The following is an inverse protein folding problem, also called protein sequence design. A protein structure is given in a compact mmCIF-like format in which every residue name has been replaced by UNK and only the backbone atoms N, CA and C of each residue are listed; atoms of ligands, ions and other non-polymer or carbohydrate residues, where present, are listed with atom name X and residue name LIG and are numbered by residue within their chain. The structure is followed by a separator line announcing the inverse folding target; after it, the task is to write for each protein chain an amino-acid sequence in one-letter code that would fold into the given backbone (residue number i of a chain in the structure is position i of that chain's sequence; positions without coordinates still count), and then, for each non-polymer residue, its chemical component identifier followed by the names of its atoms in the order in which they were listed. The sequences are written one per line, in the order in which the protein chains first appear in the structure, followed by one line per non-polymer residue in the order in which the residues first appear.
data_IF_283178433614
#
_entry.id   IF_283178433614
#
_cell.length_a   1.000
_cell.length_b   1.000
_cell.length_c   1.000
_cell.angle_alpha   90.00
_cell.angle_beta   90.00
_cell.angle_gamma   90.00
#
_symmetry.space_group_name_H-M   'P 1'
#
loop_
_entity.id
_entity.type
_entity.pdbx_description
1 polymer ?
#
# COMPACT_ATOMS: atom_id res chain seq x y z
N UNK A 1 24.69 6.12 -57.32
CA UNK A 1 24.87 5.77 -55.68
C UNK A 1 25.39 7.12 -55.40
N UNK A 2 24.69 8.55 -55.29
CA UNK A 2 25.63 9.62 -54.66
C UNK A 2 25.88 9.59 -52.99
N UNK A 3 27.24 9.36 -52.63
CA UNK A 3 27.68 8.87 -50.96
C UNK A 3 27.15 10.84 -50.67
N UNK A 4 26.70 11.19 -49.29
CA UNK A 4 26.71 12.40 -49.01
C UNK A 4 28.13 13.08 -48.75
N UNK A 5 28.19 13.58 -48.75
CA UNK A 5 29.43 13.70 -48.04
C UNK A 5 29.31 13.98 -46.18
N UNK A 6 29.74 13.20 -45.42
CA UNK A 6 29.85 13.79 -44.00
C UNK A 6 30.38 15.01 -43.52
N UNK A 7 29.79 15.45 -43.59
CA UNK A 7 30.03 16.96 -43.04
C UNK A 7 30.60 16.75 -41.87
N UNK A 8 32.44 16.57 -41.95
CA UNK A 8 32.46 16.66 -40.22
C UNK A 8 32.77 17.93 -39.43
N UNK A 9 32.85 19.05 -39.87
CA UNK A 9 32.56 20.35 -39.67
C UNK A 9 30.93 21.06 -38.31
N UNK A 10 30.01 20.23 -38.95
CA UNK A 10 28.62 19.89 -38.64
C UNK A 10 28.57 19.47 -37.13
N UNK A 11 29.15 17.85 -37.14
CA UNK A 11 29.17 17.12 -36.09
C UNK A 11 30.22 18.03 -35.36
N UNK A 12 31.59 18.16 -35.29
CA UNK A 12 31.94 19.15 -34.28
C UNK A 12 31.49 20.03 -34.02
N UNK A 13 30.75 21.07 -34.63
CA UNK A 13 29.77 22.33 -34.23
C UNK A 13 28.67 22.30 -33.14
N UNK A 14 28.36 20.86 -33.35
CA UNK A 14 27.08 20.55 -32.43
C UNK A 14 27.85 20.20 -31.24
N UNK A 15 28.84 19.22 -31.61
CA UNK A 15 29.15 18.86 -30.25
C UNK A 15 29.54 19.70 -29.22
N UNK A 16 30.66 21.39 -29.65
CA UNK A 16 30.63 22.42 -29.27
C UNK A 16 29.71 23.39 -28.76
N UNK A 17 27.83 23.05 -29.07
CA UNK A 17 26.97 24.29 -28.57
C UNK A 17 26.74 22.97 -28.03
N UNK A 18 27.01 21.56 -27.81
CA UNK A 18 26.36 20.89 -26.23
C UNK A 18 26.74 20.90 -25.42
N UNK A 19 28.46 21.35 -25.09
CA UNK A 19 29.00 21.47 -24.77
C UNK A 19 28.86 23.03 -24.04
N UNK A 20 29.01 23.73 -24.81
CA UNK A 20 28.43 25.47 -24.63
C UNK A 20 27.02 25.33 -23.56
N UNK A 21 25.91 24.74 -24.03
CA UNK A 21 24.47 24.58 -23.51
C UNK A 21 24.51 23.68 -22.03
N UNK A 22 25.99 22.86 -22.07
CA UNK A 22 25.91 22.12 -20.98
C UNK A 22 26.19 22.98 -19.89
N UNK A 23 27.12 23.75 -19.87
CA UNK A 23 28.06 24.74 -19.25
C UNK A 23 27.24 26.19 -18.60
N UNK A 24 26.22 26.55 -19.74
CA UNK A 24 25.64 27.48 -19.56
C UNK A 24 23.95 26.95 -20.17
N UNK A 25 23.20 26.57 -19.84
CA UNK A 25 21.38 26.28 -19.95
C UNK A 25 21.25 27.35 -20.78
N UNK A 26 21.24 28.40 -20.53
CA UNK A 26 20.40 29.78 -21.12
C UNK A 26 21.14 29.76 -22.32
N UNK A 27 22.49 29.59 -23.18
CA UNK A 27 22.76 29.36 -24.49
C UNK A 27 21.47 28.67 -25.45
N UNK A 28 20.73 27.61 -24.80
CA UNK A 28 20.01 27.08 -25.70
C UNK A 28 18.84 27.58 -26.16
N UNK A 29 18.84 29.30 -25.57
CA UNK A 29 17.79 29.92 -26.41
C UNK A 29 18.10 30.74 -27.40
N UNK A 30 19.03 31.67 -27.06
CA UNK A 30 19.79 31.90 -27.75
C UNK A 30 20.19 31.11 -29.18
N UNK A 31 20.69 29.80 -29.11
CA UNK A 31 20.71 28.80 -30.07
C UNK A 31 19.48 28.52 -30.64
N UNK A 32 18.20 28.06 -29.88
CA UNK A 32 16.79 28.26 -30.14
C UNK A 32 16.62 29.43 -31.39
N UNK A 33 16.65 30.40 -30.81
CA UNK A 33 16.59 31.78 -31.59
C UNK A 33 17.19 31.96 -33.04
N UNK A 34 18.91 31.68 -32.94
CA UNK A 34 19.62 31.42 -34.51
C UNK A 34 19.34 30.41 -35.17
N UNK A 35 18.40 29.12 -35.15
CA UNK A 35 17.67 28.33 -35.47
C UNK A 35 16.52 28.61 -36.24
N UNK A 36 15.96 29.57 -35.24
CA UNK A 36 14.61 30.19 -35.73
C UNK A 36 14.87 31.06 -37.33
N UNK A 37 15.69 31.75 -37.46
CA UNK A 37 15.78 32.65 -38.35
C UNK A 37 16.61 31.96 -39.66
N UNK A 38 16.43 30.78 -39.86
CA UNK A 38 16.58 30.21 -41.33
C UNK A 38 15.62 29.48 -41.41
N UNK A 39 14.32 29.11 -42.93
CA UNK A 39 12.84 28.65 -43.27
C UNK A 39 13.46 26.70 -42.18
N UNK A 40 14.73 26.34 -43.51
CA UNK A 40 15.28 24.75 -42.81
C UNK A 40 14.84 24.73 -41.60
N UNK A 41 15.57 25.36 -40.34
CA UNK A 41 15.98 25.05 -39.26
C UNK A 41 14.67 25.18 -38.31
N UNK A 42 14.21 26.28 -38.91
CA UNK A 42 12.89 26.78 -38.10
C UNK A 42 12.11 25.99 -36.91
N UNK A 43 11.37 24.93 -37.83
CA UNK A 43 10.61 23.98 -37.02
C UNK A 43 11.43 23.18 -35.67
N UNK A 44 12.87 23.53 -35.82
CA UNK A 44 13.50 22.85 -35.07
C UNK A 44 13.62 23.74 -33.74
N UNK A 45 14.11 24.77 -34.26
CA UNK A 45 14.24 26.09 -33.16
C UNK A 45 13.14 26.57 -32.31
N UNK A 46 11.95 26.18 -33.13
CA UNK A 46 10.72 26.16 -31.98
C UNK A 46 10.35 24.96 -31.23
N UNK A 47 10.25 23.91 -31.81
CA UNK A 47 10.47 22.85 -30.55
C UNK A 47 11.15 23.01 -29.36
N UNK A 48 12.64 23.28 -29.71
CA UNK A 48 13.66 23.65 -28.54
C UNK A 48 13.27 24.83 -27.93
N UNK A 49 12.58 26.09 -28.86
CA UNK A 49 12.14 27.40 -27.88
C UNK A 49 10.76 26.93 -26.74
N UNK A 50 10.14 25.80 -27.28
CA UNK A 50 9.33 25.65 -26.77
C UNK A 50 9.08 24.62 -25.46
N UNK A 51 10.04 24.02 -25.40
CA UNK A 51 10.58 22.63 -24.72
C UNK A 51 11.64 23.90 -23.66
N UNK A 52 11.92 24.70 -23.78
CA UNK A 52 13.23 25.80 -23.34
C UNK A 52 12.38 25.88 -22.00
N UNK A 53 11.19 26.66 -22.68
CA UNK A 53 10.35 27.85 -21.58
C UNK A 53 9.44 27.06 -20.82
N UNK A 54 8.89 25.61 -21.63
CA UNK A 54 8.28 24.81 -20.35
C UNK A 54 9.14 24.38 -19.61
N UNK A 55 10.49 24.23 -19.38
CA UNK A 55 11.34 23.52 -18.45
C UNK A 55 12.31 24.56 -17.52
N UNK A 56 12.26 25.66 -18.28
CA UNK A 56 12.99 26.49 -17.46
C UNK A 56 12.84 28.40 -17.48
N UNK A 57 11.75 28.87 -17.70
CA UNK A 57 11.29 30.16 -17.72
C UNK A 57 10.24 30.07 -17.36
N UNK A 58 9.58 30.30 -15.90
CA UNK A 58 8.97 31.03 -15.06
C UNK A 58 9.32 31.86 -14.06
N UNK A 59 9.75 32.95 -14.48
CA UNK A 59 9.92 34.18 -13.08
C UNK A 59 11.45 34.46 -13.53
N UNK A 60 12.17 35.39 -13.70
CA UNK A 60 12.95 36.08 -13.68
C UNK A 60 12.63 37.90 -13.49
N UNK A 61 11.87 37.93 -12.37
CA UNK A 61 11.76 39.43 -11.62
C UNK A 61 11.15 39.37 -10.23
N UNK A 62 11.36 40.08 -9.07
CA UNK A 62 11.11 40.23 -8.12
C UNK A 62 11.90 39.66 -6.79
N UNK A 63 13.28 39.91 -6.81
CA UNK A 63 13.97 40.07 -5.41
C UNK A 63 13.45 41.19 -4.31
N UNK A 64 12.63 40.86 -3.62
CA UNK A 64 13.05 41.63 -2.14
C UNK A 64 12.11 40.46 -0.85
N UNK A 65 13.15 40.06 0.09
CA UNK A 65 12.58 40.02 1.22
C UNK A 65 12.33 38.61 2.04
N UNK A 66 13.57 37.53 1.54
CA UNK A 66 14.09 36.32 2.42
C UNK A 66 15.40 36.69 3.28
N UNK A 67 15.20 37.33 4.29
CA UNK A 67 15.91 37.48 5.69
C UNK A 67 17.21 36.45 5.06
N UNK A 68 18.69 36.84 5.11
CA UNK A 68 19.82 36.32 4.38
C UNK A 68 20.62 35.12 5.47
N UNK A 69 19.81 33.72 5.63
CA UNK A 69 20.54 32.74 6.34
C UNK A 69 21.37 32.38 5.65
N UNK A 70 22.77 31.85 5.59
CA UNK A 70 24.41 31.31 4.84
C UNK A 70 23.17 30.15 3.91
N UNK A 71 24.17 30.69 2.62
CA UNK A 71 23.93 29.83 1.16
C UNK A 71 23.66 28.49 1.04
N UNK A 72 23.32 27.62 2.15
CA UNK A 72 23.63 26.45 2.40
C UNK A 72 21.94 26.25 2.66
N UNK A 73 21.18 26.62 3.29
CA UNK A 73 20.01 25.60 3.93
C UNK A 73 19.02 26.87 4.01
N UNK A 74 17.60 26.32 3.00
CA UNK A 74 16.52 26.98 3.35
C UNK A 74 15.76 26.64 4.13
N UNK A 75 15.84 27.34 5.06
CA UNK A 75 14.67 27.00 6.27
C UNK A 75 13.34 27.87 6.08
N UNK A 76 12.56 26.85 5.88
CA UNK A 76 11.34 27.68 5.47
C UNK A 76 10.44 27.91 7.10
N UNK A 77 10.03 28.46 7.43
CA UNK A 77 9.34 28.29 8.58
C UNK A 77 7.84 28.61 8.49
N UNK A 78 7.21 27.39 8.93
CA UNK A 78 5.42 27.81 8.56
C UNK A 78 5.06 29.07 9.14
N UNK A 79 4.31 29.96 9.12
CA UNK A 79 3.86 31.03 9.61
C UNK A 79 2.42 30.23 10.24
N UNK A 80 2.34 30.97 11.37
CA UNK A 80 1.25 30.61 12.53
C UNK A 80 -0.35 30.58 11.57
N UNK A 81 -0.40 31.11 10.23
CA UNK A 81 -1.91 31.03 9.43
C UNK A 81 -1.25 29.92 8.81
N UNK A 82 -0.24 28.81 8.58
CA UNK A 82 -0.24 27.99 7.95
C UNK A 82 -0.22 26.66 8.92
N UNK A 83 -0.07 26.73 9.68
CA UNK A 83 -0.28 25.83 11.39
C UNK A 83 -1.93 25.83 11.81
N UNK A 84 -2.47 26.69 11.56
CA UNK A 84 -3.53 26.92 12.16
C UNK A 84 -4.40 26.00 10.84
N UNK A 85 -3.96 25.97 9.12
CA UNK A 85 -4.52 25.44 8.00
C UNK A 85 -4.78 23.96 8.61
N UNK A 86 -2.96 23.66 9.04
CA UNK A 86 -3.05 22.28 9.41
C UNK A 86 -4.15 21.69 10.57
N UNK A 87 -4.23 22.57 11.52
CA UNK A 87 -4.74 22.05 12.60
C UNK A 87 -6.65 22.00 11.97
N UNK A 88 -6.91 22.99 11.21
CA UNK A 88 -8.40 23.25 10.62
C UNK A 88 -8.12 21.52 9.70
N UNK A 89 -7.71 21.22 8.95
CA UNK A 89 -7.67 19.99 7.76
C UNK A 89 -7.83 18.82 9.42
N UNK A 90 -6.63 18.50 10.35
CA UNK A 90 -7.27 17.55 11.74
C UNK A 90 -9.04 17.59 11.83
N UNK A 91 -8.97 19.49 12.43
CA UNK A 91 -10.41 18.83 12.46
C UNK A 91 -11.35 18.81 11.88
N UNK A 92 -11.58 18.81 10.38
CA UNK A 92 -12.07 18.34 9.51
C UNK A 92 -11.86 16.57 9.05
N UNK A 93 -10.74 16.29 9.26
CA UNK A 93 -10.37 15.04 9.24
C UNK A 93 -11.29 14.26 10.37
N UNK A 94 -11.17 14.76 11.75
CA UNK A 94 -12.25 13.95 13.06
C UNK A 94 -13.99 14.65 12.44
N UNK A 95 -13.90 15.20 12.13
CA UNK A 95 -15.10 15.75 11.88
C UNK A 95 -15.63 14.56 10.91
N UNK A 96 -14.88 13.84 9.79
CA UNK A 96 -15.22 12.99 8.90
C UNK A 96 -15.57 11.94 9.66
N UNK A 97 -14.52 11.29 10.48
CA UNK A 97 -14.81 10.33 10.89
C UNK A 97 -16.12 9.98 12.20
N UNK A 98 -16.19 11.45 12.44
CA UNK A 98 -17.43 11.82 13.42
C UNK A 98 -18.91 11.44 11.99
N UNK A 99 -18.60 11.90 11.39
CA UNK A 99 -19.95 12.19 10.08
C UNK A 99 -20.05 10.35 10.05
N UNK A 100 -19.32 9.62 9.98
CA UNK A 100 -19.27 8.22 9.20
C UNK A 100 -19.72 7.30 9.94
N UNK A 101 -19.15 7.79 11.78
CA UNK A 101 -19.87 6.92 12.77
C UNK A 101 -21.05 7.33 13.14
N UNK A 102 -21.89 8.40 12.96
CA UNK A 102 -23.11 9.29 13.27
C UNK A 102 -24.01 8.71 11.97
N UNK A 103 -23.50 8.14 10.52
CA UNK A 103 -24.69 7.75 9.85
C UNK A 103 -24.19 5.80 9.97
N UNK A 104 -23.22 5.45 10.39
CA UNK A 104 -23.37 3.85 10.88
C UNK A 104 -24.37 3.73 11.64
N UNK A 105 -24.27 4.72 13.09
CA UNK A 105 -25.34 4.09 13.75
C UNK A 105 -26.34 4.32 13.64
N UNK A 106 -26.82 5.11 12.86
CA UNK A 106 -28.58 5.11 11.99
C UNK A 106 -28.58 4.09 11.33
N UNK A 107 -28.26 3.04 10.42
CA UNK A 107 -27.93 2.00 9.92
C UNK A 107 -26.88 0.69 9.93
N UNK A 108 -26.36 0.38 11.14
CA UNK A 108 -25.54 -0.41 11.93
C UNK A 108 -25.39 -1.72 10.67
N UNK A 109 -24.60 -1.77 10.11
CA UNK A 109 -23.97 -3.51 9.48
C UNK A 109 -23.86 -4.22 10.56
N UNK A 110 -23.98 -5.74 9.91
CA UNK A 110 -23.64 -6.87 10.49
C UNK A 110 -22.15 -6.78 11.69
N UNK A 111 -21.69 -6.93 12.36
CA UNK A 111 -20.42 -6.83 13.10
C UNK A 111 -19.26 -7.52 12.50
N UNK A 112 -19.68 -9.20 12.33
CA UNK A 112 -19.31 -10.10 11.73
C UNK A 112 -19.09 -9.66 10.27
N UNK A 113 -19.30 -9.39 9.70
CA UNK A 113 -19.65 -8.98 8.05
C UNK A 113 -18.06 -7.83 7.69
N UNK A 114 -18.08 -6.28 8.93
CA UNK A 114 -17.16 -5.54 9.33
C UNK A 114 -16.00 -6.11 9.41
N UNK A 115 -15.85 -7.31 10.23
CA UNK A 115 -14.85 -7.93 10.83
C UNK A 115 -13.89 -8.64 9.43
N UNK A 116 -15.00 -9.62 8.86
CA UNK A 116 -14.56 -10.49 7.82
C UNK A 116 -13.88 -9.43 6.59
N UNK A 117 -14.62 -8.37 6.26
CA UNK A 117 -14.02 -7.05 5.59
C UNK A 117 -12.73 -6.57 5.18
N UNK A 118 -13.01 -6.33 6.99
CA UNK A 118 -11.61 -5.80 7.26
C UNK A 118 -10.43 -6.70 7.23
N UNK A 119 -10.30 -8.15 7.85
CA UNK A 119 -9.70 -8.93 7.52
C UNK A 119 -8.85 -9.63 6.37
N UNK A 120 -10.28 -9.81 5.04
CA UNK A 120 -9.62 -9.77 3.94
C UNK A 120 -9.23 -8.88 3.06
N UNK A 121 -9.28 -7.39 3.11
CA UNK A 121 -8.61 -6.24 2.78
C UNK A 121 -7.64 -6.30 4.05
N UNK A 122 -7.36 -6.23 5.11
CA UNK A 122 -6.03 -5.82 5.64
C UNK A 122 -5.69 -7.05 6.55
N UNK A 123 -4.93 -8.11 5.86
CA UNK A 123 -5.11 -9.40 7.06
C UNK A 123 -3.97 -9.23 7.73
N UNK A 124 -3.18 -8.29 7.97
CA UNK A 124 -2.03 -7.13 9.11
C UNK A 124 -2.77 -7.37 9.92
N UNK A 125 -4.19 -6.30 9.70
CA UNK A 125 -5.39 -5.99 11.11
C UNK A 125 -5.51 -7.29 12.35
N UNK A 126 -5.37 -8.32 11.78
CA UNK A 126 -6.54 -9.50 12.09
C UNK A 126 -6.41 -9.91 13.58
N UNK A 127 -4.87 -9.40 13.83
CA UNK A 127 -4.73 -9.75 15.59
C UNK A 127 -5.40 -8.37 16.61
N UNK A 128 -6.03 -7.65 16.07
CA UNK A 128 -6.39 -6.20 15.92
C UNK A 128 -7.98 -6.50 16.26
N UNK A 129 -8.48 -6.64 14.80
CA UNK A 129 -10.02 -6.95 14.67
C UNK A 129 -10.40 -8.47 15.56
N UNK A 130 -9.59 -8.88 16.11
CA UNK A 130 -10.12 -9.94 17.23
C UNK A 130 -9.85 -9.56 18.70
N UNK A 131 -10.15 -8.36 18.27
CA UNK A 131 -10.01 -7.82 20.07
C UNK A 131 -11.68 -6.39 19.77
N UNK A 132 -11.94 -6.46 18.77
CA UNK A 132 -12.88 -5.57 18.53
C UNK A 132 -14.18 -6.40 19.12
N UNK A 133 -14.69 -5.59 19.77
CA UNK A 133 -15.80 -6.31 20.69
C UNK A 133 -17.06 -5.33 19.85
N UNK A 134 -16.54 -3.90 19.32
CA UNK A 134 -18.24 -3.42 18.73
C UNK A 134 -17.91 -2.67 17.41
N UNK A 135 -18.73 -2.40 16.77
CA UNK A 135 -18.04 -1.38 15.66
C UNK A 135 -17.56 -0.62 16.05
N UNK A 136 -17.98 0.50 16.86
CA UNK A 136 -16.96 1.25 17.52
C UNK A 136 -15.83 0.72 17.50
N UNK A 137 -15.08 0.24 18.26
CA UNK A 137 -14.01 -0.40 18.28
C UNK A 137 -13.09 -0.56 16.88
N UNK A 138 -14.07 -1.28 16.12
CA UNK A 138 -13.45 -1.27 14.21
C UNK A 138 -13.42 0.14 13.77
N UNK A 139 -14.05 1.05 14.06
CA UNK A 139 -14.61 2.16 13.26
C UNK A 139 -12.86 3.35 14.22
N UNK A 140 -12.38 2.82 15.56
CA UNK A 140 -11.66 3.40 16.20
C UNK A 140 -9.94 2.60 15.76
N UNK A 141 -10.27 1.70 15.60
CA UNK A 141 -8.77 0.92 14.54
C UNK A 141 -8.56 1.52 12.92
N UNK A 142 -10.06 1.59 12.30
CA UNK A 142 -9.74 2.35 11.14
C UNK A 142 -9.11 3.85 11.20
N UNK A 143 -9.88 4.32 12.34
CA UNK A 143 -9.23 6.00 12.43
C UNK A 143 -7.89 6.08 13.12
N UNK A 144 -7.35 4.88 13.23
CA UNK A 144 -5.31 4.81 14.00
C UNK A 144 -5.20 4.60 12.41
N UNK A 145 -5.52 3.42 11.44
CA UNK A 145 -4.71 3.46 10.29
C UNK A 145 -4.82 4.07 9.28
N UNK A 146 -5.55 5.30 9.45
CA UNK A 146 -6.23 6.09 8.38
C UNK A 146 -4.81 7.36 8.66
N UNK A 147 -4.52 8.10 7.60
CA UNK A 147 -3.69 9.14 7.84
C UNK A 147 -4.71 10.72 7.16
N UNK A 148 -3.99 11.48 7.41
CA UNK A 148 -4.26 13.29 6.74
C UNK A 148 -4.79 13.25 5.26
N UNK A 149 -3.90 12.38 4.91
CA UNK A 149 -4.22 12.26 2.71
C UNK A 149 -4.47 10.57 2.71
N UNK A 150 -4.73 9.92 3.28
CA UNK A 150 -5.01 8.22 3.04
C UNK A 150 -6.23 8.06 3.70
N UNK A 151 -7.44 8.44 3.52
CA UNK A 151 -8.47 7.32 4.41
C UNK A 151 -8.98 6.09 3.62
N UNK A 152 -8.38 5.66 2.90
CA UNK A 152 -8.66 4.57 1.77
C UNK A 152 -9.37 3.68 2.46
N UNK A 153 -8.63 3.26 3.53
CA UNK A 153 -9.40 1.97 4.16
C UNK A 153 -11.12 2.00 5.03
N UNK A 154 -11.17 3.45 5.29
CA UNK A 154 -12.36 3.96 5.91
C UNK A 154 -13.31 4.40 4.47
N UNK A 155 -12.80 4.70 3.43
CA UNK A 155 -13.88 4.43 1.99
C UNK A 155 -14.02 3.27 1.44
N UNK A 156 -13.14 2.37 1.57
CA UNK A 156 -13.33 0.85 1.04
C UNK A 156 -14.39 0.25 2.19
N UNK A 157 -14.09 0.40 3.22
CA UNK A 157 -14.73 -0.40 4.25
C UNK A 157 -16.46 0.29 3.84
N UNK A 158 -16.80 1.39 3.49
CA UNK A 158 -18.08 1.98 3.69
C UNK A 158 -18.64 1.76 2.22
N UNK A 159 -18.31 2.01 1.27
CA UNK A 159 -18.14 1.41 -0.18
C UNK A 159 -19.33 0.21 -0.39
N UNK A 160 -18.81 -0.54 0.47
CA UNK A 160 -19.42 -2.02 0.51
C UNK A 160 -20.73 -2.14 1.67
N UNK A 161 -20.67 -0.70 2.64
CA UNK A 161 -21.72 -0.91 3.46
C UNK A 161 -23.45 -0.37 2.65
N UNK A 162 -23.54 -0.02 1.34
CA UNK A 162 -24.64 0.72 0.67
C UNK A 162 -25.41 1.38 1.35
N UNK A 163 -24.79 2.27 2.58
CA UNK A 163 -25.05 3.42 3.09
C UNK A 163 -25.43 4.60 2.58
N UNK A 164 -26.52 5.44 2.55
CA UNK A 164 -26.63 6.68 1.93
C UNK A 164 -25.86 8.06 2.79
N UNK A 165 -25.27 8.78 1.50
CA UNK A 165 -25.29 10.34 1.88
C UNK A 165 -23.74 9.86 2.86
N UNK A 166 -23.09 8.63 2.59
CA UNK A 166 -21.20 8.51 3.04
C UNK A 166 -20.55 9.01 1.83
N UNK A 167 -21.08 8.86 0.65
CA UNK A 167 -20.12 9.26 -0.74
C UNK A 167 -19.78 10.62 -0.75
N UNK A 168 -20.62 11.77 -0.01
CA UNK A 168 -21.13 13.07 0.50
C UNK A 168 -20.01 13.74 1.15
N UNK A 169 -19.42 12.47 2.81
CA UNK A 169 -18.61 13.25 3.55
C UNK A 169 -17.75 12.86 2.86
N UNK A 170 -17.44 11.95 2.32
CA UNK A 170 -15.92 11.67 1.66
C UNK A 170 -15.76 12.65 0.62
N UNK A 171 -17.00 13.25 -0.44
CA UNK A 171 -16.53 13.66 -1.13
C UNK A 171 -15.84 15.46 -0.95
N UNK A 172 -16.68 16.04 0.17
CA UNK A 172 -16.56 17.00 0.89
C UNK A 172 -15.01 16.89 1.46
N UNK A 173 -14.83 15.77 2.13
CA UNK A 173 -13.32 15.51 2.74
C UNK A 173 -12.14 16.19 1.62
N UNK A 174 -12.25 15.18 0.64
CA UNK A 174 -11.32 15.04 -0.59
C UNK A 174 -11.04 16.09 -1.26
N UNK A 175 -12.29 16.94 -1.22
CA UNK A 175 -12.17 18.35 -1.70
C UNK A 175 -11.92 19.35 -1.19
N UNK A 176 -11.91 19.47 0.16
CA UNK A 176 -11.07 20.06 0.55
C UNK A 176 -9.67 19.95 1.46
N UNK A 177 -9.30 18.67 1.35
CA UNK A 177 -7.76 17.90 1.31
C UNK A 177 -7.18 18.39 -0.14
N UNK A 178 -7.94 18.62 -0.83
CA UNK A 178 -7.32 18.72 -1.94
C UNK A 178 -6.94 20.40 -2.42
N UNK A 179 -8.27 20.91 -2.35
CA UNK A 179 -8.04 22.31 -2.01
C UNK A 179 -6.77 22.96 -1.03
N UNK A 180 -6.63 22.12 0.15
CA UNK A 180 -5.61 23.11 0.84
C UNK A 180 -4.22 22.20 0.65
N UNK A 181 -3.99 21.18 0.30
CA UNK A 181 -2.75 20.73 -0.56
C UNK A 181 -2.38 21.45 -1.68
N UNK A 182 -2.99 21.12 -2.84
CA UNK A 182 -2.79 21.49 -3.95
C UNK A 182 -3.12 23.01 -4.18
N UNK A 183 -3.78 24.01 -3.90
CA UNK A 183 -3.33 25.37 -3.34
C UNK A 183 -2.77 25.74 -2.53
N UNK A 184 -3.05 25.53 -1.19
CA UNK A 184 -2.71 26.62 0.03
C UNK A 184 -1.15 26.12 0.08
N UNK A 185 -0.91 24.90 0.40
CA UNK A 185 0.41 24.15 1.16
C UNK A 185 1.08 24.30 -0.50
N UNK A 186 0.84 23.93 -1.49
CA UNK A 186 1.75 23.77 -2.72
C UNK A 186 2.46 25.72 -3.01
N UNK A 187 1.09 26.40 -2.98
CA UNK A 187 1.51 27.61 -3.44
C UNK A 187 2.63 28.28 -2.60
N UNK A 188 2.18 27.89 -0.80
CA UNK A 188 3.08 28.52 0.02
C UNK A 188 4.45 28.00 -0.40
N UNK A 189 3.92 26.58 -0.37
CA UNK A 189 6.00 25.79 -0.46
C UNK A 189 6.42 26.25 -1.61
N UNK A 190 5.89 25.87 -3.15
CA UNK A 190 5.99 27.22 -4.11
C UNK A 190 6.97 28.25 -4.19
N UNK A 191 6.12 28.93 -3.35
CA UNK A 191 6.53 30.62 -3.07
C UNK A 191 7.62 30.35 -2.35
N UNK A 192 8.07 29.79 -1.61
CA UNK A 192 9.17 29.60 -0.61
C UNK A 192 10.76 29.10 -1.88
N UNK A 193 9.99 27.93 -2.24
CA UNK A 193 11.04 27.44 -3.03
C UNK A 193 11.65 28.21 -4.52
N UNK A 194 10.44 29.31 -5.13
CA UNK A 194 10.80 30.17 -5.86
C UNK A 194 12.04 31.14 -5.30
N UNK A 195 12.44 31.34 -4.33
CA UNK A 195 13.66 32.34 -3.78
C UNK A 195 14.99 31.66 -3.92
N UNK A 196 14.65 30.21 -3.87
CA UNK A 196 16.09 29.09 -3.24
C UNK A 196 16.40 28.79 -4.95
N UNK A 197 17.73 29.17 -5.65
CA UNK A 197 17.96 28.63 -6.41
C UNK A 197 18.71 27.49 -6.59
N UNK A 198 18.08 26.36 -7.26
CA UNK A 198 18.33 25.03 -7.40
C UNK A 198 19.90 24.79 -7.37
N UNK A 199 20.75 25.13 -7.02
CA UNK A 199 22.05 24.97 -7.22
C UNK A 199 22.92 26.29 -5.65
N UNK A 200 21.96 26.28 -4.66
CA UNK A 200 21.73 27.19 -3.70
C UNK A 200 21.17 26.75 -2.23
N UNK A 201 20.14 25.66 -2.65
CA UNK A 201 19.91 24.88 -1.58
C UNK A 201 20.10 23.66 -1.67
N UNK A 202 20.94 23.00 -0.83
CA UNK A 202 21.53 21.31 -0.60
C UNK A 202 20.71 20.94 0.60
N UNK A 203 20.10 21.42 1.16
CA UNK A 203 18.93 21.28 2.42
C UNK A 203 17.87 21.83 2.67
N UNK A 204 16.70 21.74 2.46
CA UNK A 204 15.47 22.33 2.97
C UNK A 204 15.10 21.53 4.17
N UNK A 205 14.83 22.66 5.04
CA UNK A 205 14.54 22.50 6.54
C UNK A 205 12.77 23.26 6.72
N UNK A 206 12.13 22.30 6.32
CA UNK A 206 10.20 22.65 7.09
C UNK A 206 10.75 22.87 8.94
N UNK A 207 10.98 24.10 9.29
CA UNK A 207 10.55 24.06 10.81
C UNK A 207 9.25 24.79 11.31
N UNK A 208 8.40 24.11 11.76
CA UNK A 208 7.00 24.21 12.44
C UNK A 208 7.52 24.70 14.20
N UNK A 209 7.41 25.64 14.71
CA UNK A 209 7.55 26.39 15.98
C UNK A 209 6.10 25.63 16.04
N UNK A 210 5.94 25.09 17.48
CA UNK A 210 4.57 24.64 17.91
C UNK A 210 4.48 24.25 19.39
N UNK A 211 3.74 24.89 20.27
CA UNK A 211 3.43 24.64 21.68
C UNK A 211 3.77 23.18 21.51
N UNK A 212 4.46 22.44 22.77
CA UNK A 212 5.14 21.32 23.49
C UNK A 212 3.77 20.21 23.56
N UNK A 213 2.29 20.60 23.40
CA UNK A 213 1.22 19.48 23.24
C UNK A 213 0.81 18.99 21.50
N UNK A 214 1.12 19.74 20.62
CA UNK A 214 0.53 19.28 19.20
C UNK A 214 1.56 18.27 18.54
N UNK A 215 2.82 17.69 19.24
CA UNK A 215 4.14 17.22 18.50
C UNK A 215 4.24 16.55 17.54
N UNK A 216 3.47 15.09 17.58
CA UNK A 216 3.88 13.79 16.75
C UNK A 216 2.89 13.91 15.50
N UNK A 217 1.29 13.95 15.27
CA UNK A 217 0.40 13.76 14.72
C UNK A 217 0.53 14.63 13.11
N UNK A 218 0.75 16.22 13.65
CA UNK A 218 1.25 16.98 12.63
C UNK A 218 2.11 17.31 12.07
N UNK A 219 3.64 16.52 12.71
CA UNK A 219 4.73 16.58 12.07
C UNK A 219 4.72 15.39 11.16
N UNK A 220 4.17 14.36 11.38
CA UNK A 220 3.65 13.13 10.80
C UNK A 220 2.55 13.71 9.25
N UNK A 221 1.90 14.41 9.41
CA UNK A 221 0.91 14.61 8.83
C UNK A 221 1.92 15.77 7.40
N UNK A 222 2.62 16.56 8.03
CA UNK A 222 3.07 17.85 7.07
C UNK A 222 4.27 16.89 6.19
N UNK A 223 4.76 16.35 7.28
CA UNK A 223 6.25 15.13 6.43
C UNK A 223 5.10 14.56 5.45
N UNK A 224 3.99 13.81 5.41
CA UNK A 224 3.39 12.57 4.74
C UNK A 224 3.23 14.08 3.10
N UNK A 225 2.18 14.83 3.78
CA UNK A 225 1.81 16.01 2.34
C UNK A 225 2.89 16.52 1.86
N UNK A 226 3.95 16.62 2.87
CA UNK A 226 4.80 17.27 1.66
C UNK A 226 5.91 16.66 0.70
N UNK A 227 6.41 15.14 1.43
CA UNK A 227 6.96 14.17 0.42
C UNK A 227 5.60 13.90 -0.65
N UNK A 228 4.02 13.81 -0.83
CA UNK A 228 3.76 13.86 -1.93
C UNK A 228 3.77 15.16 -2.96
N UNK A 229 3.76 16.32 -2.16
CA UNK A 229 3.88 16.82 -3.33
C UNK A 229 5.22 17.33 -4.00
N UNK A 230 6.63 17.12 -3.25
CA UNK A 230 7.97 17.11 -3.51
C UNK A 230 7.80 15.87 -5.06
N UNK A 231 7.46 14.78 -4.39
CA UNK A 231 7.19 13.89 -5.53
C UNK A 231 6.58 14.25 -6.84
N UNK A 232 5.88 15.55 -6.65
CA UNK A 232 5.21 16.30 -8.12
C UNK A 232 5.80 16.97 -8.58
N UNK A 233 6.72 17.79 -7.67
CA UNK A 233 7.29 18.92 -7.97
C UNK A 233 9.10 18.71 -8.58
N UNK A 234 9.46 17.23 -8.20
CA UNK A 234 10.79 17.40 -8.42
C UNK A 234 11.23 15.63 -7.99
N UNK A 235 11.27 15.01 -9.70
CA UNK A 235 11.58 13.07 -9.91
C UNK A 235 12.68 13.12 -8.92
N UNK A 236 13.75 13.74 -9.16
CA UNK A 236 15.26 13.37 -9.20
C UNK A 236 16.18 13.31 -8.01
N UNK A 237 15.48 13.58 -7.19
CA UNK A 237 16.44 14.15 -5.45
C UNK A 237 15.63 13.28 -4.49
N UNK A 238 16.24 12.41 -3.73
CA UNK A 238 15.89 11.77 -2.63
C UNK A 238 16.96 11.95 -1.38
N UNK A 239 16.25 12.20 -0.25
CA UNK A 239 16.81 12.91 1.12
C UNK A 239 16.67 10.96 1.88
N UNK A 240 17.89 10.94 2.33
CA UNK A 240 17.94 9.69 3.27
C UNK A 240 18.31 9.87 4.36
N UNK A 241 19.28 10.81 5.45
CA UNK A 241 19.45 10.65 6.66
C UNK A 241 19.91 11.57 7.40
N UNK A 242 20.01 12.42 8.31
CA UNK A 242 21.15 12.90 9.18
C UNK A 242 21.20 13.17 10.30
N UNK A 243 22.67 12.80 11.08
CA UNK A 243 22.53 11.87 12.11
C UNK A 243 23.09 13.15 13.42
N UNK A 244 22.88 13.40 14.77
CA UNK A 244 23.61 14.46 15.28
C UNK A 244 24.99 13.95 16.17
N UNK A 245 25.87 14.93 16.46
CA UNK A 245 27.05 14.56 16.90
C UNK A 245 28.06 15.93 16.90
N UNK A 246 29.39 15.39 17.58
CA UNK A 246 30.48 16.32 17.69
C UNK A 246 31.26 17.05 16.10
N UNK A 247 30.44 16.21 14.93
CA UNK A 247 30.24 17.11 13.58
C UNK A 247 29.61 16.14 12.60
N UNK A 248 29.03 17.36 11.73
CA UNK A 248 27.86 16.35 11.16
C UNK A 248 28.28 16.08 9.62
N UNK A 249 27.41 14.82 9.54
CA UNK A 249 27.67 14.55 8.40
C UNK A 249 26.18 14.35 7.42
N UNK A 250 26.52 14.99 6.10
CA UNK A 250 25.24 14.51 4.65
C UNK A 250 25.66 13.55 4.88
N UNK A 251 24.63 12.77 3.92
CA UNK A 251 24.68 11.82 2.98
C UNK A 251 23.47 12.37 1.55
N UNK A 252 23.56 12.47 0.65
CA UNK A 252 22.82 13.06 -0.38
C UNK A 252 23.47 12.16 -2.04
N UNK A 253 22.56 11.79 -2.10
CA UNK A 253 22.55 10.53 -2.99
C UNK A 253 21.79 11.83 -4.73
N UNK A 254 23.19 11.24 -5.81
CA UNK A 254 22.96 12.34 -6.95
C UNK A 254 23.55 11.35 -8.39
N UNK A 255 23.03 11.24 -9.54
CA UNK A 255 23.63 10.40 -10.57
C UNK A 255 25.35 10.42 -10.52
N UNK A 256 25.59 9.69 -10.49
CA UNK A 256 27.37 9.46 -10.58
C UNK A 256 27.72 9.86 -11.94
N UNK A 257 26.92 10.56 -12.78
CA UNK A 257 27.55 11.35 -13.88
C UNK A 257 27.53 12.62 -13.40
N UNK A 258 27.18 13.35 -12.43
CA UNK A 258 27.52 14.68 -11.99
C UNK A 258 28.48 14.71 -10.85
N UNK A 259 29.44 13.60 -10.57
CA UNK A 259 30.61 13.97 -9.73
C UNK A 259 31.77 14.35 -10.19
N UNK A 260 32.01 14.47 -11.54
CA UNK A 260 32.84 15.51 -11.57
C UNK A 260 32.44 16.96 -11.78
N UNK A 261 31.13 17.22 -11.97
CA UNK A 261 30.58 18.74 -11.76
C UNK A 261 30.71 19.13 -10.26
N UNK A 262 30.18 18.05 -9.30
CA UNK A 262 30.35 18.86 -8.31
C UNK A 262 31.52 18.83 -7.35
N UNK A 263 32.46 17.95 -7.82
CA UNK A 263 33.97 18.08 -7.31
C UNK A 263 34.55 19.24 -7.95
N UNK A 264 33.91 19.56 -8.90
CA UNK A 264 34.82 21.20 -9.97
C UNK A 264 34.07 22.05 -8.52
N UNK A 265 33.03 21.96 -8.76
CA UNK A 265 32.13 23.21 -8.09
C UNK A 265 32.60 23.26 -6.98
N UNK A 266 32.91 21.93 -5.77
CA UNK A 266 33.25 22.47 -4.81
C UNK A 266 34.97 22.89 -4.80
N UNK A 267 35.68 22.38 -5.55
CA UNK A 267 37.18 22.88 -5.50
C UNK A 267 37.30 24.15 -5.93
N UNK A 268 35.94 24.88 -6.98
CA UNK A 268 35.88 26.36 -7.07
C UNK A 268 35.69 27.05 -5.72
N UNK A 269 35.31 26.19 -5.15
CA UNK A 269 34.33 27.05 -3.80
C UNK A 269 35.18 26.45 -2.35
N UNK A 270 36.21 26.27 -2.77
CA UNK A 270 36.93 25.01 -1.50
C UNK A 270 37.67 26.35 -0.51
N UNK A 271 37.98 27.89 -0.77
CA UNK A 271 38.64 28.24 0.00
C UNK A 271 37.17 29.06 0.60
N UNK A 272 35.85 29.51 0.47
CA UNK A 272 34.83 29.92 0.88
C UNK A 272 34.67 28.81 1.90
N UNK A 273 35.37 27.28 1.60
CA UNK A 273 35.31 25.73 2.47
C UNK A 273 35.98 26.14 3.84
N UNK A 274 37.27 26.70 3.55
CA UNK A 274 38.05 26.72 4.55
C UNK A 274 37.93 28.38 5.26
N UNK A 275 37.53 28.93 4.73
CA UNK A 275 36.90 30.26 5.71
C UNK A 275 35.97 29.72 6.90
N UNK A 276 34.92 29.12 6.49
CA UNK A 276 34.11 28.43 7.05
C UNK A 276 34.25 27.56 8.02
N UNK A 277 35.62 26.82 8.24
CA UNK A 277 35.78 25.85 9.13
C UNK A 277 36.12 24.55 9.03
N UNK A 278 35.02 24.09 7.38
CA UNK A 278 35.02 22.82 7.30
C UNK A 278 36.34 22.30 7.25
N UNK A 279 36.34 21.20 7.66
CA UNK A 279 37.83 20.25 8.31
C UNK A 279 37.73 19.61 7.17
N UNK A 280 36.93 18.90 6.57
CA UNK A 280 36.99 17.94 5.71
C UNK A 280 35.91 17.56 4.65
N UNK A 281 35.75 17.58 3.42
CA UNK A 281 35.19 17.64 2.77
C UNK A 281 35.51 16.00 1.47
N UNK A 282 34.34 15.14 1.66
CA UNK A 282 34.32 13.87 0.62
C UNK A 282 33.85 13.90 -0.39
N UNK A 283 33.33 14.10 -1.55
CA UNK A 283 32.46 13.73 -2.44
C UNK A 283 32.57 12.21 -3.08
N UNK A 284 31.48 11.12 -2.54
CA UNK A 284 31.60 9.84 -3.42
C UNK A 284 33.14 9.13 -2.74
N UNK A 285 34.27 9.09 -3.58
CA UNK A 285 35.43 8.30 -2.37
C UNK A 285 35.96 9.34 -2.58
N UNK A 286 36.09 10.84 -2.90
CA UNK A 286 37.22 11.75 -3.66
C UNK A 286 37.07 12.86 -2.23
N UNK A 287 38.44 12.70 -1.62
CA UNK A 287 38.56 13.71 -0.58
C UNK A 287 38.87 15.06 -0.94
N UNK A 288 38.05 15.68 -1.59
CA UNK A 288 38.06 17.02 -2.03
C UNK A 288 39.35 18.02 -0.86
N UNK A 289 39.02 17.96 0.26
CA UNK A 289 40.01 18.76 1.05
C UNK A 289 39.78 18.29 2.47
N UNK A 290 41.05 17.71 3.22
CA UNK A 290 41.14 17.64 4.88
C UNK A 290 42.31 18.29 5.11
N UNK A 291 41.74 19.03 6.46
CA UNK A 291 43.03 19.29 7.32
C UNK A 291 43.82 18.56 7.84
N UNK A 292 45.37 18.70 7.73
CA UNK A 292 46.42 18.06 8.28
C UNK A 292 46.74 19.00 9.44
N UNK A 293 46.28 18.66 10.74
CA UNK A 293 47.15 19.33 12.09
C UNK A 293 48.31 18.94 12.10
N UNK A 294 49.24 19.07 11.38
CA UNK A 294 50.89 19.01 11.43
C UNK A 294 51.57 20.18 11.26
N UNK A 295 51.76 20.96 11.93
CA UNK A 295 53.21 21.92 12.12
C UNK A 295 52.79 22.94 12.01
N UNK A 296 53.20 24.19 12.69
CA UNK A 296 53.78 25.66 13.22
C UNK A 296 53.74 26.67 11.91
N UNK A 297 54.10 27.60 11.79
CA UNK A 297 53.67 28.75 11.07
C UNK A 297 55.18 28.99 11.16
N UNK A 298 55.72 29.15 10.01
CA UNK A 298 57.14 30.00 8.90
C UNK A 298 56.76 30.70 7.49
N UNK A 299 57.03 32.22 7.34
CA UNK A 299 56.72 32.99 6.39
C UNK A 299 57.37 31.90 5.04
N UNK A 300 57.01 31.99 4.12
CA UNK A 300 57.42 32.46 2.58
C UNK A 300 56.18 32.08 1.52
N UNK A 301 55.92 32.86 0.83
CA UNK A 301 55.62 32.34 -0.50
C UNK A 301 55.99 31.36 -1.44
N UNK A 302 55.08 30.59 -1.43
CA UNK A 302 55.47 29.20 -2.93
C UNK A 302 54.17 29.64 -3.10
N UNK A 303 54.17 29.46 -4.17
CA UNK A 303 53.12 28.87 -5.41
C UNK A 303 53.16 27.94 -5.46
N UNK A 304 53.00 26.50 -4.29
CA UNK A 304 52.70 24.84 -4.23
C UNK A 304 51.58 24.96 -5.23
N UNK A 305 51.52 24.34 -6.71
CA UNK A 305 50.73 24.11 -7.70
C UNK A 305 49.40 23.45 -7.09
N UNK A 306 48.34 24.06 -8.18
CA UNK A 306 46.96 23.14 -8.21
C UNK A 306 47.23 21.49 -8.03
N UNK A 307 46.83 20.96 -7.58
CA UNK A 307 47.00 19.35 -8.06
C UNK A 307 46.57 19.10 -9.26
N UNK A 308 47.52 19.02 -10.16
CA UNK A 308 46.76 18.54 -11.61
C UNK A 308 45.74 17.89 -11.25
N UNK A 309 44.51 17.92 -12.11
CA UNK A 309 43.62 16.74 -12.49
C UNK A 309 43.95 15.22 -12.74
N UNK A 310 43.39 14.55 -11.63
CA UNK A 310 43.76 12.87 -12.36
C UNK A 310 42.83 12.57 -12.84
N UNK A 311 42.79 11.97 -13.99
CA UNK A 311 41.36 11.59 -14.99
C UNK A 311 41.55 10.42 -14.36
N UNK A 312 42.24 9.52 -13.10
CA UNK A 312 42.58 8.38 -12.79
C UNK A 312 41.50 8.21 -11.65
N UNK A 313 41.04 9.20 -10.92
CA UNK A 313 40.02 9.46 -9.81
C UNK A 313 38.34 8.89 -9.54
N UNK A 314 38.06 9.25 -11.20
CA UNK A 314 36.68 8.77 -11.58
C UNK A 314 36.94 7.90 -11.96
N UNK A 315 38.08 7.29 -12.96
CA UNK A 315 37.93 5.53 -13.17
C UNK A 315 38.16 4.75 -12.37
N UNK A 316 38.65 5.27 -11.60
CA UNK A 316 38.88 4.26 -10.04
C UNK A 316 37.92 4.17 -9.33
N UNK A 317 36.81 5.57 -9.18
CA UNK A 317 35.43 5.48 -8.66
C UNK A 317 34.73 4.38 -9.43
N UNK A 318 34.38 4.54 -10.93
CA UNK A 318 33.86 3.73 -11.47
C UNK A 318 33.88 2.28 -11.44
N UNK A 319 35.41 2.17 -11.71
CA UNK A 319 35.93 0.57 -11.17
C UNK A 319 35.30 0.25 -9.74
N UNK A 320 35.59 1.14 -8.42
CA UNK A 320 35.07 0.69 -7.35
C UNK A 320 33.86 0.60 -7.02
N UNK A 321 32.74 1.26 -7.86
CA UNK A 321 31.19 1.17 -7.99
C UNK A 321 31.26 -0.24 -9.03
N UNK A 322 31.31 -0.47 -9.60
CA UNK A 322 31.74 -1.52 -10.60
C UNK A 322 31.63 -3.00 -9.88
N UNK A 323 33.13 -2.98 -8.83
CA UNK A 323 33.11 -3.96 -8.19
C UNK A 323 32.45 -4.14 -7.05
N UNK A 324 32.11 -2.53 -6.28
CA UNK A 324 30.64 -3.01 -5.53
C UNK A 324 29.51 -3.35 -5.73
N UNK A 325 29.10 -2.96 -6.94
CA UNK A 325 28.11 -3.64 -7.88
C UNK A 325 28.09 -5.64 -8.07
N UNK A 326 29.39 -5.61 -8.52
CA UNK A 326 30.06 -6.89 -8.80
C UNK A 326 29.60 -8.00 -7.56
N UNK A 327 30.31 -7.41 -6.39
CA UNK A 327 29.75 -8.27 -5.15
C UNK A 327 28.88 -8.23 -4.43
N UNK A 328 28.15 -7.35 -4.33
CA UNK A 328 26.56 -7.14 -4.56
C UNK A 328 25.87 -8.10 -5.41
N UNK A 329 26.36 -8.40 -6.31
CA UNK A 329 25.66 -8.95 -7.76
C UNK A 329 25.71 -10.55 -7.41
N UNK A 330 27.02 -10.75 -6.73
CA UNK A 330 27.81 -12.06 -6.27
C UNK A 330 27.04 -12.76 -5.17
N UNK A 331 27.16 -11.94 -4.18
CA UNK A 331 26.05 -12.04 -3.00
C UNK A 331 24.73 -12.00 -2.68
N UNK A 332 23.80 -11.61 -3.99
CA UNK A 332 22.15 -11.42 -4.71
C UNK A 332 21.88 -12.74 -5.40
N UNK A 333 23.39 -13.31 -5.78
CA UNK A 333 22.92 -14.48 -6.64
C UNK A 333 23.54 -15.75 -5.71
N UNK A 334 24.67 -15.83 -4.88
CA UNK A 334 24.65 -16.82 -3.71
C UNK A 334 23.52 -17.02 -2.61
N UNK A 335 22.65 -15.82 -2.51
CA UNK A 335 21.47 -15.71 -1.72
C UNK A 335 20.19 -16.36 -2.24
N UNK A 336 20.28 -15.75 -3.58
CA UNK A 336 18.84 -16.47 -4.71
C UNK A 336 19.49 -17.87 -4.83
N UNK A 337 20.61 -18.65 -4.29
CA UNK A 337 20.85 -19.98 -5.18
C UNK A 337 20.64 -20.84 -4.13
N UNK A 338 20.77 -19.92 -2.89
CA UNK A 338 20.74 -20.85 -1.39
C UNK A 338 18.99 -21.11 -1.06
N UNK A 339 18.39 -19.66 -1.44
CA UNK A 339 16.99 -19.78 -1.42
C UNK A 339 15.80 -20.60 -2.62
N UNK A 340 16.61 -20.25 -3.39
CA UNK A 340 16.23 -21.34 -5.07
C UNK A 340 16.35 -23.23 -4.31
N UNK A 341 17.56 -23.23 -3.63
CA UNK A 341 17.97 -24.66 -3.07
C UNK A 341 16.63 -25.02 -1.97
N UNK A 342 16.67 -24.33 -1.32
CA UNK A 342 15.80 -24.57 -0.20
C UNK A 342 14.61 -24.34 -0.61
N UNK A 343 13.41 -23.86 -1.43
CA UNK A 343 12.43 -23.70 -2.29
C UNK A 343 12.54 -24.57 -2.79
N UNK A 344 13.58 -25.49 -3.38
CA UNK A 344 13.39 -26.69 -4.32
C UNK A 344 13.28 -27.91 -2.91
N UNK A 345 14.11 -27.84 -2.11
CA UNK A 345 13.60 -28.98 -1.34
C UNK A 345 12.21 -28.90 -0.30
N UNK A 346 11.70 -27.69 -0.04
CA UNK A 346 10.30 -27.94 0.31
C UNK A 346 9.14 -27.87 -0.28
N UNK A 347 9.31 -27.56 -2.04
CA UNK A 347 8.48 -28.41 -3.22
C UNK A 347 8.47 -29.71 -2.99
N UNK A 348 10.28 -29.93 -2.70
CA UNK A 348 9.86 -31.39 -3.28
C UNK A 348 9.01 -32.50 -1.69
N UNK A 349 9.21 -31.94 -0.48
CA UNK A 349 8.30 -31.93 0.54
C UNK A 349 7.13 -31.68 0.49
N UNK A 350 6.40 -30.94 0.02
CA UNK A 350 5.09 -30.54 -0.51
C UNK A 350 4.78 -31.51 -1.31
N UNK A 351 5.17 -31.88 -2.21
CA UNK A 351 5.24 -32.78 -3.23
C UNK A 351 4.93 -34.35 -3.18
N UNK A 352 5.95 -34.78 -2.04
CA UNK A 352 5.64 -35.66 -0.71
C UNK A 352 4.54 -35.84 -0.40
N UNK A 353 3.86 -34.79 0.34
CA UNK A 353 2.76 -34.49 0.91
C UNK A 353 1.76 -34.32 0.60
N UNK A 354 1.74 -33.99 -0.39
CA UNK A 354 0.73 -33.82 -1.64
C UNK A 354 0.19 -35.34 -1.96
N UNK A 355 1.18 -35.95 -2.58
CA UNK A 355 0.97 -37.61 -2.99
C UNK A 355 0.50 -38.25 -1.81
N UNK A 356 1.14 -38.72 -1.01
CA UNK A 356 0.67 -39.23 0.29
C UNK A 356 -1.15 -38.79 0.59
N UNK A 357 -1.13 -37.65 0.67
CA UNK A 357 -2.62 -36.81 0.91
C UNK A 357 -3.86 -37.66 -0.02
N UNK A 358 -2.86 -37.23 -1.50
CA UNK A 358 -3.74 -38.49 -3.09
C UNK A 358 -4.20 -39.90 -2.90
N UNK A 359 -2.89 -40.42 -1.97
CA UNK A 359 -3.46 -41.97 -1.83
C UNK A 359 -4.46 -41.91 -1.21
N UNK A 360 -3.72 -41.51 0.40
CA UNK A 360 -5.40 -41.53 1.69
C UNK A 360 -6.80 -40.95 0.48
N UNK A 361 -7.10 -39.99 0.11
CA UNK A 361 -8.10 -40.08 -0.60
C UNK A 361 -8.79 -40.62 -1.46
N UNK A 362 -7.59 -41.54 -2.13
CA UNK A 362 -8.34 -42.36 -3.32
C UNK A 362 -9.13 -43.62 -1.80
N UNK A 363 -8.25 -43.93 -1.07
CA UNK A 363 -8.51 -45.29 0.10
C UNK A 363 -9.63 -44.35 0.57
N UNK A 364 -9.99 -43.60 0.85
CA UNK A 364 -11.44 -42.62 1.18
C UNK A 364 -12.22 -42.46 0.24
N UNK A 365 -12.58 -42.55 -0.74
CA UNK A 365 -13.42 -42.87 -1.73
C UNK A 365 -13.70 -44.17 -2.26
N UNK A 366 -12.62 -45.19 -2.02
CA UNK A 366 -13.09 -46.53 -2.14
C UNK A 366 -14.13 -46.45 -0.91
N UNK A 367 -13.66 -46.50 0.13
CA UNK A 367 -14.14 -46.47 1.65
C UNK A 367 -15.86 -46.32 1.47
N UNK A 368 -15.76 -44.58 0.53
CA UNK A 368 -16.98 -44.34 0.70
C UNK A 368 -18.36 -45.33 -0.42
N UNK A 369 -17.53 -45.42 -1.44
CA UNK A 369 -18.09 -46.10 -2.40
C UNK A 369 -18.47 -47.85 -1.47
N UNK A 370 -18.09 -48.51 -1.01
CA UNK A 370 -18.50 -49.28 -0.21
C UNK A 370 -19.74 -49.43 0.49
N UNK A 371 -19.21 -48.02 1.75
CA UNK A 371 -20.26 -47.20 2.29
C UNK A 371 -21.72 -47.23 1.51
N UNK A 372 -21.60 -46.79 -0.10
CA UNK A 372 -23.31 -46.62 -0.56
C UNK A 372 -23.61 -47.82 -1.16
N UNK A 373 -22.69 -48.89 -1.11
CA UNK A 373 -22.73 -49.63 -1.56
C UNK A 373 -24.00 -50.70 -0.11
N UNK A 374 -23.44 -50.65 1.01
CA UNK A 374 -24.13 -51.21 1.49
C UNK A 374 -25.68 -50.30 2.52
N UNK A 375 -25.33 -49.15 2.06
CA UNK A 375 -26.80 -48.29 2.41
C UNK A 375 -27.27 -48.78 1.45
N UNK A 376 -26.99 -48.57 0.27
CA UNK A 376 -28.63 -49.27 -1.11
C UNK A 376 -28.87 -50.80 -0.27
N UNK A 377 -28.26 -51.84 -0.18
CA UNK A 377 -28.52 -53.15 0.36
C UNK A 377 -29.23 -52.91 2.09
N UNK A 378 -29.13 -51.97 2.70
CA UNK A 378 -30.00 -51.94 3.82
C UNK A 378 -31.32 -51.10 3.44
N UNK A 379 -31.32 -50.06 2.32
CA UNK A 379 -32.55 -49.27 1.89
C UNK A 379 -33.32 -50.88 1.18
N UNK A 380 -33.05 -51.40 0.54
CA UNK A 380 -33.60 -52.64 -0.43
C UNK A 380 -34.00 -53.45 0.94
N UNK A 381 -33.28 -53.77 2.07
CA UNK A 381 -33.69 -54.50 3.09
C UNK A 381 -35.11 -54.08 4.01
N UNK A 382 -34.69 -52.88 4.23
CA UNK A 382 -36.07 -51.90 4.31
C UNK A 382 -37.68 -52.10 3.71
N UNK A 383 -37.35 -51.48 2.41
CA UNK A 383 -38.25 -51.77 2.02
C UNK A 383 -38.65 -53.12 1.92
N UNK A 384 -38.58 -54.29 1.75
CA UNK A 384 -38.98 -55.76 2.13
C UNK A 384 -39.53 -55.98 3.50
N UNK A 385 -38.73 -55.26 4.66
CA UNK A 385 -39.41 -55.43 5.76
C UNK A 385 -40.72 -54.45 6.06
N UNK A 386 -40.79 -53.59 5.12
CA UNK A 386 -41.91 -52.55 5.32
C UNK A 386 -43.30 -53.31 4.75
N UNK A 387 -43.15 -54.28 3.17
CA UNK A 387 -44.46 -54.89 2.49
C UNK A 387 -44.21 -55.91 3.39
N UNK A 388 -43.28 -56.56 4.24
CA UNK A 388 -43.91 -57.73 5.39
C UNK A 388 -45.03 -57.25 6.33
N UNK A 389 -44.35 -56.02 6.92
CA UNK A 389 -44.87 -55.47 7.85
C UNK A 389 -46.62 -54.85 7.70
N UNK A 390 -46.40 -54.36 6.18
CA UNK A 390 -48.16 -54.22 5.46
C UNK A 390 -48.88 -55.45 5.32
N UNK A 391 -48.39 -56.50 5.11
CA UNK A 391 -49.01 -57.73 4.84
C UNK A 391 -49.81 -58.64 6.46
N UNK A 392 -48.50 -58.01 7.53
CA UNK A 392 -49.14 -58.29 8.48
C UNK A 392 -50.07 -57.75 9.28
N UNK A 393 -49.91 -56.54 8.68
CA UNK A 393 -51.09 -55.29 9.22
C UNK A 393 -52.28 -55.77 8.70
N UNK A 394 -52.56 -56.29 7.56
CA UNK A 394 -53.99 -56.51 6.83
C UNK A 394 -54.26 -57.79 7.52
N UNK A 395 -53.45 -58.95 7.17
CA UNK A 395 -53.70 -59.96 8.44
C UNK A 395 -54.36 -60.15 9.65
N UNK A 396 -53.78 -58.90 10.63
CA UNK A 396 -53.55 -58.43 11.57
C UNK A 396 -55.20 -58.24 11.62
N UNK A 397 -56.03 -57.31 11.00
CA UNK A 397 -57.02 -56.45 10.93
C UNK A 397 -58.17 -57.89 10.14
N UNK A 398 -58.29 -58.61 9.37
CA UNK A 398 -58.49 -59.58 9.09
C UNK A 398 -58.73 -60.48 10.24
N UNK A 399 -58.23 -60.54 11.44
CA UNK A 399 -58.01 -61.77 12.17
C UNK A 399 -59.28 -60.81 13.49
N UNK A 400 -59.06 -59.71 13.25
CA UNK A 400 -60.01 -58.57 14.22
C UNK A 400 -61.08 -58.54 13.77
N UNK A 401 -61.49 -58.21 12.21
CA UNK A 401 -62.69 -58.64 11.95
C UNK A 401 -63.56 -60.31 12.25
N UNK A 402 -62.74 -61.36 12.14
CA UNK A 402 -63.61 -62.53 12.31
C UNK A 402 -63.93 -62.54 13.61
N UNK A 403 -62.46 -61.85 14.86
CA UNK A 403 -62.79 -61.94 16.39
C UNK A 403 -64.23 -61.61 16.65
N UNK A 404 -64.57 -60.27 15.83
CA UNK A 404 -65.87 -58.98 16.12
C UNK A 404 -67.01 -60.29 15.71
N UNK A 405 -66.95 -60.41 14.45
CA UNK A 405 -67.65 -61.78 13.63
C UNK A 405 -68.06 -62.89 14.66
N UNK A 406 -67.41 -63.16 15.77
CA UNK A 406 -67.12 -64.87 16.34
C UNK A 406 -68.00 -63.83 17.78
N UNK A 407 -67.58 -62.91 18.24
CA UNK A 407 -68.19 -62.48 19.23
C UNK A 407 -69.55 -61.91 18.61
N UNK A 408 -70.30 -61.74 17.99
CA UNK A 408 -71.80 -61.17 17.47
C UNK A 408 -72.19 -62.46 17.36
N UNK A 409 -71.73 -63.59 16.79
CA UNK A 409 -72.49 -65.08 16.96
C UNK A 409 -72.84 -65.40 18.02
N UNK A 410 -71.90 -65.51 19.35
CA UNK A 410 -71.92 -65.61 20.24
C UNK A 410 -72.60 -65.09 21.07
N UNK A 411 -72.59 -63.44 20.71
CA UNK A 411 -73.82 -63.05 21.70
C UNK A 411 -75.40 -63.31 20.96
N UNK A 412 -75.77 -63.63 19.74
CA UNK A 412 -76.82 -63.72 18.93
C UNK A 412 -77.21 -65.59 19.72
N UNK A 413 -76.32 -66.36 19.67
CA UNK A 413 -76.66 -67.91 20.51
C UNK A 413 -76.78 -67.68 21.82
N UNK A 414 -76.60 -67.16 22.49
CA UNK A 414 -76.75 -66.51 23.94
C UNK A 414 -77.92 -65.87 23.94
N UNK A 415 -78.40 -64.71 23.48
CA UNK A 415 -79.65 -64.29 23.07
C UNK A 415 -81.14 -65.40 22.76
N UNK A 416 -80.51 -66.61 21.59
CA UNK A 416 -81.23 -67.42 21.08
C UNK A 416 -81.82 -68.34 22.41
N UNK A 417 -80.39 -69.03 23.12
CA UNK A 417 -80.92 -69.70 24.16
C UNK A 417 -81.56 -68.94 25.49
N UNK A 418 -81.46 -67.88 25.68
CA UNK A 418 -81.91 -67.21 26.64
C UNK A 418 -83.44 -67.07 26.35
N UNK A 419 -83.79 -66.88 25.12
CA UNK A 419 -85.04 -66.99 24.48
C UNK A 419 -85.69 -68.28 24.59
N UNK A 420 -84.69 -69.57 24.26
CA UNK A 420 -85.39 -70.81 24.31
C UNK A 420 -85.41 -71.21 25.98
N UNK A 421 -84.57 -70.82 26.97
CA UNK A 421 -85.08 -71.00 28.49
C UNK A 421 -86.31 -70.66 28.77
N UNK A 422 -86.72 -68.76 28.43
CA UNK A 422 -87.71 -68.40 28.75
C UNK A 422 -88.70 -69.48 28.01
N UNK A 423 -88.82 -69.64 26.97
CA UNK A 423 -89.97 -70.57 26.33
C UNK A 423 -90.37 -71.43 27.02
N UNK A 424 -89.00 -72.54 27.68
CA UNK A 424 -89.31 -73.47 28.75
C UNK A 424 -89.39 -73.42 29.70
N UNK A 425 -89.64 -72.09 30.46
CA UNK A 425 -90.27 -71.55 31.81
C UNK A 425 -91.81 -71.35 31.25
N UNK A 426 -92.25 -71.28 30.49
CA UNK A 426 -93.84 -70.69 30.19
C UNK A 426 -94.69 -72.50 30.23
N UNK A 427 -94.31 -73.54 30.54
CA UNK A 427 -95.08 -75.04 30.30
C UNK A 427 -94.64 -75.03 32.33
N UNK A 428 -93.47 -74.62 33.28
CA UNK A 428 -93.47 -75.00 34.39
C UNK A 428 -94.49 -74.48 35.50
N UNK A 429 -94.89 -73.19 35.11
CA UNK A 429 -96.00 -72.43 35.67
C UNK A 429 -97.22 -73.44 35.50
N UNK A 430 -97.57 -73.96 34.53
CA UNK A 430 -98.76 -74.90 34.66
C UNK A 430 -98.98 -76.16 35.42
N UNK A 431 -97.83 -76.52 35.41
CA UNK A 431 -97.38 -77.81 36.02
C UNK A 431 -97.31 -77.76 37.95
N UNK A 432 -97.16 -76.71 38.36
CA UNK A 432 -97.40 -76.38 39.86
C UNK A 432 -98.73 -76.53 40.39
N UNK A 433 -99.62 -76.93 39.96
CA UNK A 433 -101.61 -76.45 40.16
C UNK A 433 -102.57 -77.74 40.15
N UNK A 434 -101.55 -78.76 39.52
CA UNK A 434 -102.18 -80.56 40.10
C UNK A 434 -100.79 -81.29 40.17
N UNK A 435 -101.03 -81.86 41.46
CA UNK A 435 -99.86 -82.47 42.37
C UNK A 435 -98.86 -81.18 43.26
#
# INVERSE_FOLDING_TARGET
MMLLPVNKDGEALLTDIKVAVCIDYRKLEAFAEILCKATATAGIGMAIKNEYRENFCSNDSLMTNSTVGTAEELKIHFPQSMIAEFKKMRLKFGKTFLSVKNIIKANPPALEDMKDTLIFSYSALKPQVAKCEDIRSILELISENCSLNDISMLEFFVNESEIDGLAKVFQEYNEALKKFSETKLSQYLKGEFSYASPLQCEKITIVIDVDENAEELMLKDVKRLSVDIFHKLSRNVRLNVIRDGNSFTVTCSFPLILSDHLIAAALNNIDILKENRVKKMIIGYYTVYEVNDASTPTTKQQCASLPTRPSSDLSKQLMLSLKVQLINSEEEVATLNEESKAMKEEATSLKETLEAKRKMLRANIVENDKFKELAAGLQEKLSHLTKENEELNEIKKILEEQLALFQSEKGDIEDKEEKKLKSFSQPIQHLKLRL
#
